data_IF_353782237504
#
_entry.id   IF_353782237504
#
_cell.length_a   1.000
_cell.length_b   1.000
_cell.length_c   1.000
_cell.angle_alpha   90.00
_cell.angle_beta   90.00
_cell.angle_gamma   90.00
#
_symmetry.space_group_name_H-M   'P 1'
#
loop_
_entity.id
_entity.type
_entity.pdbx_description
1 polymer ?
#
# COMPACT_ATOMS: atom_id res chain seq x y z
N UNK A 1 -9.16 4.49 -32.09
CA UNK A 1 -9.39 5.75 -31.61
C UNK A 1 -8.81 6.65 -31.24
N UNK A 2 -9.00 7.67 -32.67
CA UNK A 2 -8.10 8.75 -32.77
C UNK A 2 -7.71 9.59 -31.72
N UNK A 3 -6.63 10.02 -31.35
CA UNK A 3 -5.86 11.13 -30.93
C UNK A 3 -6.35 12.27 -31.26
N UNK A 4 -6.65 13.38 -30.56
CA UNK A 4 -6.85 14.27 -30.76
C UNK A 4 -5.53 15.35 -31.14
N UNK A 5 -5.80 16.57 -32.04
CA UNK A 5 -5.00 17.06 -32.21
C UNK A 5 -4.74 18.29 -31.21
N UNK A 6 -3.61 18.24 -30.09
CA UNK A 6 -3.28 19.64 -29.51
C UNK A 6 -2.63 19.32 -28.13
N UNK A 7 -2.80 18.22 -27.36
CA UNK A 7 -1.83 17.76 -26.05
C UNK A 7 -1.17 16.69 -26.27
N UNK A 8 -0.73 15.88 -27.02
CA UNK A 8 0.24 15.16 -26.74
C UNK A 8 0.08 13.99 -26.13
N UNK A 9 -0.83 14.23 -25.15
CA UNK A 9 -0.64 12.79 -23.65
C UNK A 9 -1.36 11.92 -23.90
N UNK A 10 -0.62 10.92 -24.03
CA UNK A 10 -1.24 9.21 -24.40
C UNK A 10 -1.91 9.16 -22.79
N UNK A 11 -2.97 9.16 -22.64
CA UNK A 11 -3.35 8.43 -20.93
C UNK A 11 -3.96 6.85 -21.46
N UNK A 12 -2.71 6.07 -20.53
CA UNK A 12 -3.20 4.34 -20.77
C UNK A 12 -2.62 3.95 -19.97
N UNK A 13 -3.89 2.94 -19.63
CA UNK A 13 -3.95 1.59 -18.86
C UNK A 13 -2.63 0.36 -19.29
N UNK A 14 -2.96 -0.20 -19.68
CA UNK A 14 -1.85 -1.52 -19.68
C UNK A 14 -1.59 -1.83 -20.85
N UNK A 15 -1.88 -1.12 -21.96
CA UNK A 15 -1.51 -1.09 -23.66
C UNK A 15 -2.06 0.04 -24.36
N UNK A 16 -1.42 0.25 -24.99
CA UNK A 16 -1.49 1.38 -26.25
C UNK A 16 -1.15 2.36 -27.11
N UNK A 17 -1.24 1.72 -28.33
CA UNK A 17 -0.45 2.04 -29.63
C UNK A 17 -1.30 3.47 -30.00
N UNK A 18 -0.49 4.33 -30.74
CA UNK A 18 -0.65 5.82 -31.39
C UNK A 18 0.23 6.04 -32.49
N UNK A 19 -0.16 6.42 -33.91
CA UNK A 19 0.31 5.97 -34.82
C UNK A 19 0.70 8.05 -35.13
N UNK A 20 2.05 8.10 -35.01
CA UNK A 20 2.50 9.64 -35.74
C UNK A 20 3.36 9.58 -36.69
N UNK A 21 2.89 10.88 -37.35
CA UNK A 21 4.03 11.28 -38.06
C UNK A 21 5.29 11.64 -38.03
N UNK A 22 6.48 11.18 -39.12
CA UNK A 22 7.91 11.48 -38.75
C UNK A 22 8.20 12.25 -38.41
N UNK A 23 8.72 12.82 -37.23
CA UNK A 23 9.25 13.62 -36.90
C UNK A 23 8.22 14.52 -35.98
N UNK A 24 7.15 13.72 -35.56
CA UNK A 24 6.14 15.06 -34.49
C UNK A 24 6.65 14.32 -32.99
N UNK A 25 6.99 15.16 -32.31
CA UNK A 25 7.19 15.49 -30.69
C UNK A 25 5.75 14.82 -29.72
N UNK A 26 6.09 13.64 -29.19
CA UNK A 26 5.15 13.02 -28.33
C UNK A 26 5.51 12.92 -27.09
N UNK A 27 4.65 14.12 -25.52
CA UNK A 27 4.77 13.92 -24.60
C UNK A 27 4.20 13.01 -23.86
N UNK A 28 4.96 12.46 -23.21
CA UNK A 28 4.36 11.29 -22.10
C UNK A 28 3.69 11.66 -20.57
N UNK A 29 3.19 11.25 -20.01
CA UNK A 29 3.13 11.36 -18.43
C UNK A 29 2.72 10.16 -17.80
N UNK A 30 2.92 10.01 -16.57
CA UNK A 30 2.42 8.69 -16.10
C UNK A 30 1.96 10.11 -14.99
N UNK A 31 0.50 9.23 -14.47
CA UNK A 31 -0.03 9.34 -13.24
C UNK A 31 -0.33 8.39 -12.66
N UNK A 32 -0.21 7.74 -11.56
CA UNK A 32 0.00 6.56 -10.90
C UNK A 32 -1.32 6.28 -10.29
N UNK A 33 -2.44 4.88 -10.28
CA UNK A 33 -3.57 4.89 -9.49
C UNK A 33 -3.32 5.17 -7.91
N UNK A 34 -4.32 4.40 -7.09
CA UNK A 34 -4.14 4.93 -6.17
C UNK A 34 -3.28 4.14 -5.22
N UNK A 35 -2.64 4.17 -4.31
CA UNK A 35 -1.61 3.08 -3.78
C UNK A 35 -0.26 2.14 -4.25
N UNK A 36 -0.34 3.20 -6.11
CA UNK A 36 1.22 2.99 -6.82
C UNK A 36 1.72 3.89 -6.87
N UNK A 37 2.97 3.62 -7.10
CA UNK A 37 4.22 5.18 -7.17
C UNK A 37 4.99 4.46 -8.72
N UNK A 38 5.08 5.94 -9.34
CA UNK A 38 5.44 5.50 -10.56
C UNK A 38 7.01 5.90 -10.52
N UNK A 39 7.74 4.61 -11.37
CA UNK A 39 8.89 4.41 -11.01
C UNK A 39 10.11 4.51 -11.86
N UNK A 40 9.66 4.78 -13.15
CA UNK A 40 10.22 5.40 -14.36
C UNK A 40 9.81 4.85 -15.39
N UNK A 41 10.42 5.23 -16.55
CA UNK A 41 10.19 5.02 -17.94
C UNK A 41 11.21 4.08 -18.42
N UNK A 42 11.33 3.20 -19.45
CA UNK A 42 12.17 2.75 -20.47
C UNK A 42 11.61 2.04 -21.60
N UNK A 43 12.94 1.74 -22.58
CA UNK A 43 12.56 1.81 -23.93
C UNK A 43 13.02 3.33 -24.47
N UNK A 44 11.95 3.61 -25.29
CA UNK A 44 12.25 5.23 -25.82
C UNK A 44 12.55 6.66 -24.99
N UNK A 45 12.03 5.86 -23.67
CA UNK A 45 12.91 7.31 -22.46
C UNK A 45 12.95 6.46 -21.38
N UNK A 46 13.81 7.09 -20.36
CA UNK A 46 14.52 7.31 -19.29
C UNK A 46 14.21 8.18 -18.33
N UNK A 47 14.49 7.52 -16.79
CA UNK A 47 14.15 8.53 -15.54
C UNK A 47 12.94 8.76 -15.14
N UNK A 48 12.11 9.60 -14.39
CA UNK A 48 11.05 9.78 -13.39
C UNK A 48 10.05 10.92 -13.87
N UNK A 49 10.54 11.73 -15.22
CA UNK A 49 9.87 12.72 -15.13
C UNK A 49 8.46 12.92 -16.06
N UNK A 50 8.75 13.97 -16.90
CA UNK A 50 8.39 13.39 -18.21
C UNK A 50 9.07 13.51 -19.44
N UNK A 51 8.30 12.21 -20.10
CA UNK A 51 9.37 11.83 -21.45
C UNK A 51 8.85 12.29 -22.44
N UNK A 52 9.48 12.96 -22.77
CA UNK A 52 9.44 13.31 -24.34
C UNK A 52 10.48 13.04 -25.53
N UNK A 53 9.28 12.41 -26.92
CA UNK A 53 10.31 11.13 -27.44
C UNK A 53 9.35 11.90 -29.08
N UNK A 54 10.62 11.92 -29.89
CA UNK A 54 10.73 12.19 -31.39
C UNK A 54 10.12 11.21 -31.91
N UNK A 55 8.91 10.85 -32.70
CA UNK A 55 8.81 9.76 -33.43
C UNK A 55 9.26 9.93 -34.72
N UNK A 56 10.75 9.17 -35.00
CA UNK A 56 11.41 8.89 -36.10
C UNK A 56 11.56 7.48 -36.70
N UNK A 57 10.78 6.58 -35.85
CA UNK A 57 10.75 4.90 -36.19
C UNK A 57 9.90 4.84 -35.27
N UNK A 58 9.43 3.31 -35.24
CA UNK A 58 8.24 2.63 -34.01
C UNK A 58 9.24 2.65 -32.97
N UNK A 59 8.73 3.17 -31.94
CA UNK A 59 9.68 3.34 -30.47
C UNK A 59 8.31 2.90 -29.41
N UNK A 60 9.14 1.43 -28.46
CA UNK A 60 8.27 1.38 -27.21
C UNK A 60 8.68 2.46 -26.18
N UNK A 61 8.34 2.88 -25.60
CA UNK A 61 7.92 3.49 -24.37
C UNK A 61 7.54 2.91 -23.06
N UNK A 62 7.85 1.86 -22.16
CA UNK A 62 7.17 1.38 -21.13
C UNK A 62 7.02 2.18 -19.93
N UNK A 63 6.19 2.70 -19.02
CA UNK A 63 5.62 3.14 -17.74
C UNK A 63 5.65 1.95 -16.75
N UNK A 64 6.67 2.62 -15.80
CA UNK A 64 6.82 1.22 -14.67
C UNK A 64 6.67 1.83 -13.19
N UNK A 65 5.26 0.70 -12.68
CA UNK A 65 4.83 1.15 -11.52
C UNK A 65 5.08 0.07 -10.60
N UNK A 66 5.26 0.58 -9.24
CA UNK A 66 5.25 -0.16 -8.18
C UNK A 66 4.21 0.27 -6.80
N UNK A 67 3.37 -0.97 -6.15
CA UNK A 67 3.06 -0.90 -5.53
C UNK A 67 2.99 0.00 -3.60
N UNK A 68 2.69 1.43 -3.60
CA UNK A 68 3.73 1.48 -2.42
C UNK A 68 3.57 1.15 -1.24
N UNK A 69 4.26 0.97 -0.22
CA UNK A 69 4.29 0.20 1.12
C UNK A 69 4.46 0.95 1.87
N UNK A 70 3.45 0.74 3.50
CA UNK A 70 2.86 1.06 4.15
C UNK A 70 3.27 0.62 5.62
N UNK A 71 4.05 1.10 6.31
CA UNK A 71 4.01 0.01 8.01
C UNK A 71 2.81 0.17 8.65
N UNK A 72 2.93 -0.75 9.22
CA UNK A 72 1.24 -1.37 10.32
C UNK A 72 2.42 -1.61 11.63
N UNK A 73 2.16 -1.07 12.52
CA UNK A 73 2.52 -0.98 14.11
C UNK A 73 1.13 -1.31 15.05
N UNK A 74 1.71 -1.74 15.97
CA UNK A 74 1.32 -2.97 17.12
C UNK A 74 1.37 -2.47 18.10
N UNK A 75 0.59 -1.35 18.62
CA UNK A 75 1.09 -1.14 20.61
C UNK A 75 -0.07 -2.31 21.63
N UNK A 76 0.69 -2.42 21.99
CA UNK A 76 -0.31 -3.23 23.35
C UNK A 76 0.03 -2.13 24.50
N UNK A 77 -0.96 -2.28 25.21
CA UNK A 77 -1.27 -1.24 26.29
C UNK A 77 -1.84 -1.78 27.42
N UNK A 78 -1.87 -1.27 28.85
CA UNK A 78 -2.54 -1.75 30.46
C UNK A 78 -1.40 -2.45 30.74
N UNK A 79 -1.81 -3.08 31.87
CA UNK A 79 -1.40 -3.93 32.66
C UNK A 79 -1.46 -5.17 32.74
N UNK A 80 -2.56 -6.03 31.54
CA UNK A 80 -2.39 -7.16 31.46
C UNK A 80 -1.30 -7.67 30.25
N UNK A 81 -0.93 -8.75 29.96
CA UNK A 81 -0.32 -9.33 28.55
C UNK A 81 -1.38 -10.09 27.74
N UNK A 82 -0.76 -10.78 26.68
CA UNK A 82 -1.08 -10.85 25.76
C UNK A 82 -0.19 -10.85 24.31
N UNK A 83 -1.05 -11.44 23.49
CA UNK A 83 0.08 -11.70 21.86
C UNK A 83 -0.97 -11.28 20.81
N UNK A 84 -0.85 -10.29 19.56
CA UNK A 84 -1.50 -9.94 18.36
C UNK A 84 -0.22 -10.58 17.44
N UNK A 85 -1.67 -11.40 16.58
CA UNK A 85 -0.97 -11.95 15.34
C UNK A 85 -1.39 -11.35 14.80
N UNK A 86 -0.66 -11.34 13.41
CA UNK A 86 -1.95 -11.14 12.22
C UNK A 86 -2.37 -12.41 11.55
N UNK A 87 -2.65 -12.81 10.60
CA UNK A 87 -3.61 -13.49 9.68
C UNK A 87 -2.19 -13.93 8.59
N UNK A 88 -1.35 -13.15 8.47
CA UNK A 88 -0.25 -13.83 7.71
C UNK A 88 1.09 -13.92 7.92
N UNK A 89 1.08 -13.96 9.27
CA UNK A 89 2.32 -14.29 10.23
C UNK A 89 3.03 -12.92 10.79
N UNK A 90 3.31 -11.92 9.92
CA UNK A 90 4.06 -10.94 9.51
C UNK A 90 4.49 -9.63 11.06
N UNK A 91 3.51 -10.04 11.43
CA UNK A 91 3.09 -9.24 12.69
C UNK A 91 2.47 -10.22 14.18
N UNK A 92 3.45 -10.66 14.74
CA UNK A 92 2.88 -11.38 16.18
C UNK A 92 3.88 -10.45 17.44
N UNK A 93 3.05 -9.74 18.19
CA UNK A 93 3.84 -9.03 19.24
C UNK A 93 4.26 -9.53 20.51
N UNK A 94 5.12 -10.89 20.44
CA UNK A 94 5.72 -10.66 21.53
C UNK A 94 7.58 -9.96 20.87
N UNK A 95 7.96 -10.86 19.68
CA UNK A 95 9.14 -10.07 19.46
C UNK A 95 8.93 -9.34 18.23
N UNK A 96 8.11 -9.12 17.63
CA UNK A 96 8.15 -7.81 16.33
C UNK A 96 6.49 -7.85 16.15
N UNK A 97 6.54 -6.37 16.46
CA UNK A 97 5.20 -5.72 16.57
C UNK A 97 5.03 -4.70 15.49
N UNK A 98 5.73 -4.62 13.83
CA UNK A 98 5.45 -4.02 13.42
C UNK A 98 5.55 -4.56 11.69
N UNK A 99 4.51 -4.39 10.75
CA UNK A 99 5.17 -5.34 9.35
C UNK A 99 4.91 -4.25 7.98
N UNK A 100 6.02 -4.66 7.33
CA UNK A 100 4.93 -3.41 6.27
C UNK A 100 4.07 -4.30 4.87
N UNK A 101 3.50 -3.24 4.32
CA UNK A 101 2.36 -4.02 3.40
C UNK A 101 2.04 -3.15 2.46
N UNK A 102 2.07 -3.37 1.37
CA UNK A 102 1.78 -2.83 -0.02
C UNK A 102 0.17 -2.52 0.25
N UNK A 103 -0.09 -1.20 -0.67
CA UNK A 103 -1.17 -0.55 -0.23
C UNK A 103 -2.02 -1.45 -0.81
N UNK A 104 -3.85 -1.26 0.01
CA UNK A 104 -4.75 -1.89 -0.57
C UNK A 104 -4.84 -3.16 0.28
N UNK A 105 -3.86 -3.67 1.24
CA UNK A 105 -3.70 -5.20 1.89
C UNK A 105 -4.70 -4.61 3.01
N UNK A 106 -5.50 -6.18 2.88
CA UNK A 106 -6.70 -5.73 3.90
C UNK A 106 -5.81 -6.98 5.00
N UNK A 107 -5.23 -6.31 6.32
CA UNK A 107 -4.88 -6.57 7.43
C UNK A 107 -5.60 -7.50 8.60
N UNK A 108 -5.77 -8.37 8.96
CA UNK A 108 -6.74 -8.99 10.18
C UNK A 108 -5.26 -9.22 10.99
N UNK A 109 -6.07 -8.65 12.78
CA UNK A 109 -5.41 -8.97 13.90
C UNK A 109 -6.20 -9.12 14.48
N UNK A 110 -5.47 -10.33 15.77
CA UNK A 110 -5.75 -10.98 16.40
C UNK A 110 -5.27 -10.88 17.91
N UNK A 111 -6.05 -10.43 18.80
CA UNK A 111 -5.66 -10.67 20.21
C UNK A 111 -5.78 -11.95 20.92
N UNK A 112 -4.60 -12.33 21.58
CA UNK A 112 -5.08 -13.64 22.46
C UNK A 112 -4.37 -13.03 23.72
N UNK A 113 -5.64 -12.87 24.54
CA UNK A 113 -4.84 -12.41 26.08
C UNK A 113 -4.16 -13.77 26.70
N UNK A 114 -3.20 -13.45 27.78
CA UNK A 114 -2.50 -14.46 28.46
C UNK A 114 -3.18 -14.90 29.65
N UNK A 115 -3.05 -16.12 30.25
CA UNK A 115 -3.57 -16.43 31.42
C UNK A 115 -3.68 -15.22 32.02
N UNK A 116 -4.74 -14.85 33.21
CA UNK A 116 -4.92 -13.79 34.26
C UNK A 116 -4.95 -12.42 33.43
N UNK A 117 -5.35 -12.29 32.31
CA UNK A 117 -5.45 -11.20 31.58
C UNK A 117 -6.78 -10.92 30.47
N UNK A 118 -7.30 -9.83 30.18
CA UNK A 118 -8.90 -9.60 29.93
C UNK A 118 -8.56 -8.40 28.49
N UNK A 119 -8.42 -9.27 26.99
CA UNK A 119 -8.70 -8.42 26.24
C UNK A 119 -9.45 -7.35 26.26
N UNK A 120 -9.52 -6.14 26.20
CA UNK A 120 -10.29 -5.37 26.10
C UNK A 120 -11.50 -4.57 25.25
N UNK A 121 -10.19 -3.86 24.50
CA UNK A 121 -10.91 -3.19 23.38
C UNK A 121 -9.47 -2.82 22.21
N UNK A 122 -9.86 -2.44 20.72
CA UNK A 122 -8.91 -2.13 19.88
C UNK A 122 -9.04 -0.61 19.71
N UNK A 123 -7.87 0.05 19.30
CA UNK A 123 -8.03 1.37 18.80
C UNK A 123 -7.40 1.67 17.35
N UNK A 124 -7.77 2.13 16.53
CA UNK A 124 -6.70 2.61 15.39
C UNK A 124 -7.53 1.72 14.18
N UNK A 125 -8.43 0.43 14.03
CA UNK A 125 -8.88 -0.46 13.39
C UNK A 125 -9.88 -0.14 12.66
N UNK A 126 -10.36 -0.44 11.17
CA UNK A 126 -11.23 -0.02 10.27
C UNK A 126 -12.93 -0.95 10.87
N UNK A 127 -12.69 -1.82 10.74
CA UNK A 127 -13.49 -2.89 11.98
C UNK A 127 -12.95 -3.85 13.07
N UNK A 128 -13.96 -3.58 14.33
CA UNK A 128 -13.58 -4.52 15.48
C UNK A 128 -14.60 -5.36 15.74
N UNK A 129 -14.31 -6.88 15.60
CA UNK A 129 -15.44 -8.16 15.95
C UNK A 129 -14.31 -8.65 16.75
N UNK A 130 -15.11 -8.60 18.45
CA UNK A 130 -14.47 -9.48 19.33
C UNK A 130 -13.12 -8.68 19.58
N UNK A 131 -12.33 -9.58 19.62
CA UNK A 131 -10.54 -9.89 19.72
C UNK A 131 -10.13 -9.90 18.30
N UNK A 132 -10.85 -10.26 17.04
CA UNK A 132 -10.30 -9.66 15.72
C UNK A 132 -10.15 -8.06 15.71
N UNK A 133 -9.10 -7.57 14.74
CA UNK A 133 -9.35 -6.02 13.93
C UNK A 133 -8.62 -6.27 12.66
N UNK A 134 -9.60 -5.73 11.75
CA UNK A 134 -9.25 -5.35 10.30
C UNK A 134 -8.85 -3.79 10.20
N UNK A 135 -7.66 -3.72 9.36
CA UNK A 135 -7.12 -2.76 8.86
C UNK A 135 -6.70 -2.59 7.49
N UNK A 136 -7.23 -2.09 6.71
CA UNK A 136 -6.73 -1.85 5.49
C UNK A 136 -5.70 -0.66 5.37
N UNK A 137 -4.76 -1.38 4.30
CA UNK A 137 -3.03 0.15 4.21
C UNK A 137 -3.43 0.41 3.42
N UNK A 138 -3.60 2.11 3.73
CA UNK A 138 -3.24 2.92 2.63
C UNK A 138 -2.67 3.97 2.84
N UNK A 139 -2.17 3.77 4.11
CA UNK A 139 -1.08 4.76 4.96
C UNK A 139 -0.46 3.68 5.91
N UNK A 140 0.59 4.41 6.22
CA UNK A 140 1.30 3.94 7.34
C UNK A 140 0.38 4.19 9.03
N UNK A 141 0.13 2.73 9.72
CA UNK A 141 -0.61 3.26 10.91
C UNK A 141 -0.72 2.33 11.71
N UNK A 142 -1.12 3.03 13.20
CA UNK A 142 -0.34 2.49 14.28
C UNK A 142 -1.99 1.66 14.83
N UNK A 143 -2.18 0.69 15.36
CA UNK A 143 -3.46 -0.26 16.44
C UNK A 143 -2.81 -0.58 17.41
N UNK A 144 -3.51 -0.14 18.61
CA UNK A 144 -3.59 -0.06 20.20
C UNK A 144 -4.11 -1.50 20.23
N UNK A 145 -3.91 -2.63 20.97
CA UNK A 145 -4.60 -3.64 21.56
C UNK A 145 -4.08 -3.11 23.41
N UNK A 146 -5.30 -3.06 24.18
CA UNK A 146 -5.65 -3.26 25.48
C UNK A 146 -6.07 -4.24 26.17
N UNK A 147 -4.78 -4.96 27.13
CA UNK A 147 -5.09 -5.85 27.80
C UNK A 147 -5.50 -5.39 29.26
N UNK A 148 -6.28 -5.62 30.53
CA UNK A 148 -6.29 -5.83 31.72
C UNK A 148 -6.00 -7.01 32.37
N UNK A 149 -5.13 -6.63 33.31
CA UNK A 149 -5.27 -7.63 34.17
C UNK A 149 -5.77 -8.04 35.18
N UNK A 150 -6.07 -9.38 35.50
CA UNK A 150 -7.69 -9.81 36.32
C UNK A 150 -6.18 -9.53 38.28
N UNK A 151 -7.23 -8.56 38.51
CA UNK A 151 -6.93 -8.53 39.92
C UNK A 151 -6.69 -9.59 40.75
N UNK A 152 -5.63 -10.22 41.65
CA UNK A 152 -6.11 -11.31 42.11
C UNK A 152 -7.04 -11.18 43.60
N UNK A 153 -8.05 -12.10 43.53
CA UNK A 153 -9.16 -11.67 44.19
C UNK A 153 -8.28 -12.58 45.73
N UNK A 154 -8.72 -11.13 46.73
CA UNK A 154 -8.46 -11.41 48.10
C UNK A 154 -9.78 -11.43 49.10
#
# INVERSE_FOLDING_TARGET
>A
MTAPPGDGGIDCGATCSASYESGMEVTLTATPASGSIFTGWSGGCSGTGTCTVTMNSDTVVTATFDLQTFTLSVNKTGIGSGTVTSGDGGIDCGPTCAASYTSGTVVTLTATPAFGSIFTHWRGCDMVSHRTCTVTMSAARSVTARFLGIPPLF
#
